data_IF_325873185785
#
_entry.id   IF_325873185785
#
_cell.length_a   1.000
_cell.length_b   1.000
_cell.length_c   1.000
_cell.angle_alpha   90.00
_cell.angle_beta   90.00
_cell.angle_gamma   90.00
#
_symmetry.space_group_name_H-M   'P 1'
#
loop_
_entity.id
_entity.type
_entity.pdbx_description
1 polymer ?
#
# COMPACT_ATOMS: atom_id res chain seq x y z
N UNK A 1 -29.17 1.40 -36.63
CA UNK A 1 -27.91 2.23 -36.83
C UNK A 1 -27.00 0.64 -36.56
N UNK A 2 -26.11 0.54 -37.66
CA UNK A 2 -25.42 -0.92 -37.21
C UNK A 2 -24.68 -0.93 -36.44
N UNK A 3 -25.03 -1.67 -35.57
CA UNK A 3 -24.48 -2.05 -33.66
C UNK A 3 -22.68 -1.61 -33.87
N UNK A 4 -22.01 -2.65 -35.21
CA UNK A 4 -20.66 -2.28 -35.22
C UNK A 4 -20.19 -0.94 -35.66
N UNK A 5 -21.25 -0.11 -35.97
CA UNK A 5 -20.26 1.44 -36.00
C UNK A 5 -20.56 2.56 -34.74
N UNK A 6 -21.70 1.95 -33.95
CA UNK A 6 -22.11 2.22 -32.36
C UNK A 6 -20.92 2.07 -31.57
N UNK A 7 -20.49 1.20 -31.67
CA UNK A 7 -19.22 -0.24 -30.85
C UNK A 7 -17.65 0.45 -31.32
N UNK A 8 -17.53 1.00 -32.76
CA UNK A 8 -16.39 1.73 -33.44
C UNK A 8 -15.99 2.66 -32.91
N UNK A 9 -17.48 3.54 -32.49
CA UNK A 9 -17.42 5.57 -32.27
C UNK A 9 -17.15 5.34 -30.71
N UNK A 10 -17.62 4.27 -29.91
CA UNK A 10 -17.77 4.42 -28.51
C UNK A 10 -16.16 4.08 -28.23
N UNK A 11 -15.42 3.15 -28.93
CA UNK A 11 -14.13 2.74 -28.64
C UNK A 11 -13.38 3.93 -29.35
N UNK A 12 -13.21 4.60 -30.22
CA UNK A 12 -12.44 5.76 -30.32
C UNK A 12 -12.48 7.12 -29.33
N UNK A 13 -14.04 7.27 -29.18
CA UNK A 13 -14.39 8.23 -27.75
C UNK A 13 -13.54 7.65 -26.06
N UNK A 14 -13.63 6.44 -26.22
CA UNK A 14 -12.64 6.06 -24.61
C UNK A 14 -10.97 6.05 -25.10
N UNK A 15 -10.79 6.13 -26.42
CA UNK A 15 -9.03 6.06 -26.35
C UNK A 15 -8.79 7.32 -27.10
N UNK A 16 -9.61 8.50 -27.38
CA UNK A 16 -9.38 9.87 -26.87
C UNK A 16 -9.46 10.13 -25.60
N UNK A 17 -10.44 9.84 -24.64
CA UNK A 17 -10.52 10.16 -23.10
C UNK A 17 -9.18 9.60 -22.41
N UNK A 18 -8.83 8.09 -22.94
CA UNK A 18 -7.53 8.03 -22.71
C UNK A 18 -6.01 8.74 -22.63
N UNK A 19 -5.81 9.24 -24.09
CA UNK A 19 -5.12 10.41 -24.19
C UNK A 19 -4.93 11.13 -23.32
N UNK A 20 -6.31 12.01 -23.11
CA UNK A 20 -6.12 13.41 -21.93
C UNK A 20 -6.51 12.85 -20.05
N UNK A 21 -6.15 11.18 -20.09
CA UNK A 21 -5.90 11.20 -19.13
C UNK A 21 -4.63 11.11 -18.17
N UNK A 22 -4.34 12.38 -17.18
CA UNK A 22 -3.30 12.68 -16.97
C UNK A 22 -1.97 11.58 -16.43
N UNK A 23 -1.27 11.57 -17.38
CA UNK A 23 -0.17 10.57 -16.96
C UNK A 23 0.18 10.59 -15.29
N UNK A 24 -0.07 9.90 -14.11
CA UNK A 24 0.31 9.95 -12.94
C UNK A 24 1.89 9.34 -12.74
N UNK A 25 2.86 9.55 -13.42
CA UNK A 25 4.23 9.35 -12.70
C UNK A 25 3.96 9.58 -11.19
N UNK A 26 4.26 8.65 -10.71
CA UNK A 26 3.69 8.41 -9.21
C UNK A 26 3.90 9.66 -8.03
N UNK A 27 2.81 10.58 -8.15
CA UNK A 27 3.37 11.76 -6.89
C UNK A 27 1.37 11.92 -6.35
N UNK A 28 0.83 10.88 -6.46
CA UNK A 28 -0.74 10.96 -5.34
C UNK A 28 -0.84 9.58 -4.53
N UNK A 29 0.28 9.72 -3.15
CA UNK A 29 0.13 9.11 -1.73
C UNK A 29 1.38 9.31 -1.26
N UNK A 30 2.33 9.91 -1.67
CA UNK A 30 3.16 10.67 -0.53
C UNK A 30 2.75 11.81 0.32
N UNK A 31 2.28 11.66 1.13
CA UNK A 31 1.77 12.57 2.41
C UNK A 31 3.14 13.33 2.77
N UNK A 32 3.38 14.41 2.66
CA UNK A 32 4.43 15.82 2.84
C UNK A 32 4.86 14.94 4.13
N UNK A 33 6.24 15.03 4.35
CA UNK A 33 7.16 14.83 5.64
C UNK A 33 6.64 15.12 6.72
N UNK A 34 5.80 16.53 6.75
CA UNK A 34 4.81 17.37 7.89
C UNK A 34 4.10 16.30 8.28
N UNK A 35 2.90 16.19 7.33
CA UNK A 35 1.77 15.42 7.57
C UNK A 35 2.25 13.91 7.78
N UNK A 36 2.99 13.39 7.87
CA UNK A 36 3.57 11.68 8.08
C UNK A 36 3.82 11.84 9.34
N UNK A 37 4.56 12.44 10.22
CA UNK A 37 5.08 12.78 11.15
C UNK A 37 3.94 13.22 12.20
N UNK A 38 2.77 13.82 12.00
CA UNK A 38 1.63 14.45 12.38
C UNK A 38 0.47 12.83 12.91
N UNK A 39 0.41 12.46 11.70
CA UNK A 39 -0.07 10.64 12.00
C UNK A 39 0.39 10.15 12.51
N UNK A 40 1.86 10.02 12.54
CA UNK A 40 2.49 9.06 13.58
C UNK A 40 2.03 9.79 14.99
N UNK A 41 2.62 10.79 15.21
CA UNK A 41 2.15 11.40 16.20
C UNK A 41 0.61 11.51 16.98
N UNK A 42 -0.35 11.27 16.24
CA UNK A 42 -1.69 11.04 16.54
C UNK A 42 -2.15 10.27 17.00
N UNK A 43 -0.92 8.56 16.37
CA UNK A 43 -1.69 7.25 16.65
C UNK A 43 -0.24 6.95 17.70
N UNK A 44 0.48 7.29 17.55
CA UNK A 44 1.78 6.98 18.61
C UNK A 44 1.86 8.22 19.80
N UNK A 45 1.44 7.60 20.84
CA UNK A 45 2.37 8.75 22.06
C UNK A 45 3.93 9.05 21.71
N UNK A 46 4.04 9.77 21.13
CA UNK A 46 5.44 10.21 20.97
C UNK A 46 6.26 10.63 22.50
N UNK A 47 6.99 10.20 22.76
CA UNK A 47 7.77 10.57 23.84
C UNK A 47 8.87 11.26 23.34
N UNK A 48 8.89 12.80 24.04
CA UNK A 48 10.24 13.71 24.31
C UNK A 48 11.71 12.91 24.31
N UNK A 49 12.45 13.33 23.66
CA UNK A 49 13.84 12.71 24.30
C UNK A 49 13.65 12.78 26.00
N UNK A 50 13.71 14.00 25.86
CA UNK A 50 14.16 14.62 27.56
C UNK A 50 13.64 13.49 28.57
N UNK A 51 12.18 13.13 27.60
CA UNK A 51 11.41 12.09 28.82
C UNK A 51 12.47 10.96 28.72
N UNK A 52 12.50 10.19 27.78
CA UNK A 52 13.65 9.14 27.35
C UNK A 52 14.21 8.94 28.49
N UNK A 53 15.33 10.10 28.45
CA UNK A 53 16.33 9.94 29.30
C UNK A 53 16.30 10.05 30.36
N UNK A 54 15.53 10.63 30.78
CA UNK A 54 15.13 10.41 32.63
C UNK A 54 14.92 9.42 32.93
N UNK A 55 14.17 8.58 32.15
CA UNK A 55 14.21 6.98 32.60
C UNK A 55 15.10 6.40 32.32
N UNK A 56 15.98 6.38 31.18
CA UNK A 56 17.44 6.02 31.62
C UNK A 56 18.28 6.27 32.60
N UNK A 57 18.28 7.88 33.39
CA UNK A 57 18.96 8.35 34.28
C UNK A 57 18.23 7.32 35.93
N UNK A 58 17.02 7.28 35.96
CA UNK A 58 16.35 6.61 37.07
C UNK A 58 16.00 5.20 36.58
N UNK A 59 17.11 4.38 36.42
CA UNK A 59 17.32 3.01 36.13
C UNK A 59 15.44 2.23 36.31
N UNK A 60 14.60 2.88 36.05
CA UNK A 60 13.07 2.54 35.58
C UNK A 60 12.94 1.62 35.21
N UNK A 61 12.28 0.29 35.77
CA UNK A 61 12.93 -1.37 35.30
C UNK A 61 11.06 -1.30 34.46
N UNK A 62 9.91 -0.25 34.78
CA UNK A 62 8.59 0.08 34.02
C UNK A 62 8.43 0.01 32.62
N UNK A 63 9.88 0.70 32.48
CA UNK A 63 9.88 0.96 30.92
C UNK A 63 10.88 -0.54 30.37
N UNK A 64 10.48 -0.30 29.09
CA UNK A 64 11.48 -1.43 28.16
C UNK A 64 11.74 -0.47 26.82
N UNK A 65 12.84 -0.40 26.44
CA UNK A 65 13.35 0.35 25.17
C UNK A 65 13.67 -1.17 24.27
N UNK A 66 13.10 -0.51 22.75
CA UNK A 66 13.09 -1.58 22.21
C UNK A 66 13.65 -0.67 20.60
N UNK A 67 14.55 -1.37 20.34
CA UNK A 67 15.35 -0.35 19.00
C UNK A 67 14.95 -1.31 17.84
N UNK A 68 14.26 -0.66 17.31
CA UNK A 68 13.80 -0.72 15.66
C UNK A 68 14.74 -0.90 14.15
N UNK A 69 16.02 -0.62 14.61
CA UNK A 69 17.20 -0.19 13.59
C UNK A 69 17.56 -1.95 13.36
N UNK A 70 18.37 -1.96 12.77
CA UNK A 70 19.29 -3.15 11.66
C UNK A 70 20.21 -3.55 12.98
N UNK A 71 20.34 -5.04 13.17
CA UNK A 71 21.06 -5.66 14.07
C UNK A 71 22.51 -4.95 14.44
N UNK A 72 23.39 -4.91 12.76
CA UNK A 72 24.22 -4.08 12.56
C UNK A 72 24.84 -2.71 13.65
N UNK A 73 23.16 -1.88 13.17
CA UNK A 73 23.45 -0.53 13.48
C UNK A 73 23.20 -0.49 15.48
N UNK A 74 22.41 -1.48 15.86
CA UNK A 74 21.66 -1.65 17.29
C UNK A 74 23.42 -2.26 17.98
N UNK A 75 24.47 -3.21 17.36
CA UNK A 75 25.76 -3.78 17.69
C UNK A 75 26.56 -2.21 17.51
N UNK A 76 26.68 -1.53 16.56
CA UNK A 76 27.72 -0.21 16.70
C UNK A 76 27.47 0.66 17.40
N UNK A 77 25.95 0.51 18.39
CA UNK A 77 25.67 1.69 19.45
C UNK A 77 24.11 1.58 19.77
N UNK A 78 23.80 1.29 20.80
CA UNK A 78 22.43 1.40 21.57
C UNK A 78 22.22 2.22 22.79
N UNK A 79 21.03 2.62 23.03
CA UNK A 79 20.76 2.57 24.36
C UNK A 79 21.18 1.02 25.23
N UNK A 80 21.75 1.02 26.10
CA UNK A 80 22.18 -0.01 27.24
C UNK A 80 20.52 0.03 27.96
N UNK A 81 20.33 -1.29 27.92
CA UNK A 81 19.77 -2.40 28.48
C UNK A 81 18.42 -2.31 27.02
N UNK A 82 18.19 -1.35 26.48
CA UNK A 82 17.27 -1.68 24.94
C UNK A 82 17.54 -3.42 24.60
N UNK A 83 16.06 -3.52 24.23
CA UNK A 83 16.44 -5.15 23.28
C UNK A 83 16.13 -5.00 21.58
N UNK A 84 16.88 -5.54 20.59
CA UNK A 84 16.89 -5.02 19.48
C UNK A 84 15.95 -6.09 18.54
N UNK A 85 14.75 -5.63 18.18
CA UNK A 85 13.85 -6.14 17.24
C UNK A 85 13.75 -4.83 16.03
N UNK A 86 14.10 -5.96 14.96
CA UNK A 86 14.51 -4.99 13.82
C UNK A 86 13.19 -4.20 13.08
N UNK A 87 12.81 -3.64 12.57
CA UNK A 87 11.18 -3.49 12.05
C UNK A 87 10.29 -4.30 11.44
N UNK A 88 10.96 -4.99 10.24
CA UNK A 88 10.84 -6.31 9.27
C UNK A 88 10.34 -7.41 10.49
N UNK A 89 10.58 -7.61 11.45
CA UNK A 89 10.48 -8.52 12.75
C UNK A 89 9.60 -8.17 13.16
N UNK A 90 8.93 -6.76 13.52
CA UNK A 90 7.88 -6.23 14.37
C UNK A 90 7.38 -7.19 14.91
N UNK A 91 5.75 -7.76 13.64
CA UNK A 91 5.29 -8.53 13.84
C UNK A 91 5.03 -10.23 14.22
N UNK A 92 6.46 -10.74 14.34
CA UNK A 92 7.00 -11.91 14.07
C UNK A 92 6.05 -12.42 15.75
N UNK A 93 5.32 -13.17 15.40
CA UNK A 93 4.65 -14.29 16.66
C UNK A 93 5.92 -14.41 17.60
N UNK A 94 7.27 -14.55 17.38
CA UNK A 94 8.50 -14.97 18.38
C UNK A 94 8.45 -13.73 19.22
N UNK A 95 8.09 -12.50 18.65
CA UNK A 95 8.29 -10.97 19.99
C UNK A 95 7.15 -10.49 20.08
N UNK A 96 5.91 -11.49 20.64
CA UNK A 96 4.58 -11.46 20.94
C UNK A 96 4.79 -11.44 22.81
N UNK A 97 5.64 -12.30 22.97
CA UNK A 97 5.69 -11.99 24.56
C UNK A 97 6.81 -10.82 24.88
N UNK A 98 7.57 -10.24 24.40
CA UNK A 98 8.00 -8.63 24.80
C UNK A 98 7.37 -7.51 24.21
N UNK A 99 6.40 -7.61 23.23
CA UNK A 99 5.66 -6.67 23.05
C UNK A 99 4.10 -6.58 23.33
N UNK A 100 3.84 -7.74 23.91
CA UNK A 100 2.48 -7.74 24.65
C UNK A 100 2.44 -8.40 26.09
N UNK A 101 3.15 -7.12 27.08
CA UNK A 101 3.42 -7.51 28.50
C UNK A 101 2.49 -6.24 29.28
N UNK A 102 2.09 -6.73 30.53
CA UNK A 102 1.32 -6.06 31.03
C UNK A 102 1.79 -4.98 31.87
N UNK A 103 3.72 -5.56 32.26
CA UNK A 103 4.17 -5.01 33.74
C UNK A 103 5.31 -3.96 33.29
N UNK A 104 5.09 -3.89 31.74
CA UNK A 104 6.38 -2.56 31.26
C UNK A 104 5.61 -2.15 30.00
N UNK A 105 6.17 -0.50 29.98
CA UNK A 105 5.59 0.22 28.68
C UNK A 105 6.87 0.11 28.01
N UNK A 106 6.76 -0.21 26.63
CA UNK A 106 7.35 -0.06 25.50
C UNK A 106 7.54 0.99 25.18
N UNK A 107 8.82 1.22 24.83
CA UNK A 107 9.22 2.80 24.29
C UNK A 107 10.04 2.04 23.03
N UNK A 108 9.29 2.14 21.39
CA UNK A 108 9.93 1.89 20.49
C UNK A 108 11.18 3.00 19.91
N UNK A 109 12.40 2.66 19.53
CA UNK A 109 12.87 3.87 18.88
C UNK A 109 13.40 3.44 17.72
N UNK A 110 13.94 4.25 16.90
CA UNK A 110 14.81 4.10 15.51
C UNK A 110 15.19 5.05 14.68
N UNK A 111 15.85 5.51 13.82
CA UNK A 111 16.15 6.69 12.96
C UNK A 111 15.13 7.45 12.06
N UNK A 112 15.33 8.49 12.29
CA UNK A 112 14.10 9.13 11.39
C UNK A 112 13.54 8.75 10.06
N UNK A 113 14.51 7.99 9.33
CA UNK A 113 13.83 7.55 8.49
C UNK A 113 12.81 6.73 8.42
N UNK A 114 12.70 5.93 9.66
CA UNK A 114 11.63 4.82 9.68
C UNK A 114 9.82 5.69 9.60
N UNK A 115 10.30 6.81 9.74
CA UNK A 115 8.36 7.30 9.14
C UNK A 115 8.32 7.28 7.85
N UNK A 116 9.45 6.66 7.01
CA UNK A 116 9.29 7.20 5.63
C UNK A 116 9.06 5.48 5.41
N UNK A 117 9.49 4.15 5.66
CA UNK A 117 10.10 3.11 5.38
C UNK A 117 8.95 2.03 5.42
N UNK A 118 7.49 2.38 6.64
CA UNK A 118 6.46 1.76 6.86
C UNK A 118 5.36 2.06 5.93
N UNK A 119 5.45 2.80 5.36
CA UNK A 119 4.47 3.05 3.93
C UNK A 119 4.87 2.53 2.43
N UNK A 120 4.28 1.25 1.79
CA UNK A 120 4.56 0.96 1.19
C UNK A 120 3.91 1.25 0.11
N UNK A 121 3.14 2.44 -0.01
CA UNK A 121 1.85 2.89 -0.70
C UNK A 121 0.30 2.10 -0.82
N UNK A 122 -0.62 2.51 -1.42
CA UNK A 122 -1.46 1.91 -1.93
C UNK A 122 -1.19 0.63 -2.53
N UNK A 123 -1.77 -0.78 -1.89
CA UNK A 123 -1.70 -1.93 -2.96
C UNK A 123 -3.03 -1.91 -4.13
N UNK A 124 -1.57 -1.91 -5.11
CA UNK A 124 -2.01 -1.87 -6.95
C UNK A 124 -1.82 -3.12 -7.28
N UNK A 125 -3.16 -3.81 -8.46
CA UNK A 125 -3.26 -5.21 -8.26
C UNK A 125 -1.82 -5.31 -9.57
N UNK A 126 -1.84 -4.18 -10.75
CA UNK A 126 -0.14 -4.47 -11.08
C UNK A 126 1.16 -4.78 -10.35
N UNK A 127 1.18 -4.14 -9.31
CA UNK A 127 2.25 -4.37 -8.72
C UNK A 127 2.34 -6.06 -7.85
N UNK A 128 0.91 -6.41 -7.51
CA UNK A 128 0.85 -7.85 -6.77
C UNK A 128 1.96 -8.76 -8.28
N UNK A 129 0.66 -8.44 -9.31
CA UNK A 129 0.87 -9.69 -10.43
C UNK A 129 2.31 -9.17 -10.91
N UNK A 130 3.17 -7.68 -10.22
CA UNK A 130 4.66 -7.87 -11.18
C UNK A 130 4.70 -7.10 -12.34
N UNK A 131 3.56 -6.50 -12.66
CA UNK A 131 3.44 -5.78 -14.12
C UNK A 131 3.44 -4.62 -14.08
N UNK A 132 3.99 -4.32 -15.58
CA UNK A 132 3.76 -2.88 -15.70
C UNK A 132 2.68 -2.03 -15.79
N UNK A 133 2.54 -0.53 -15.37
CA UNK A 133 0.88 -0.10 -15.35
C UNK A 133 0.46 -0.11 -17.03
N UNK A 134 0.92 0.05 -18.03
CA UNK A 134 0.95 -0.04 -19.61
C UNK A 134 0.73 -1.25 -19.61
N UNK A 135 1.19 -2.00 -19.06
CA UNK A 135 0.97 -3.93 -19.55
C UNK A 135 -0.29 -4.18 -18.80
N UNK A 136 -0.45 -3.61 -17.79
CA UNK A 136 -2.15 -4.37 -17.01
C UNK A 136 -2.99 -3.16 -17.92
N UNK A 137 -2.88 -2.31 -18.20
CA UNK A 137 -4.16 -1.70 -18.88
C UNK A 137 -4.50 -1.79 -20.43
N UNK A 138 -3.00 -2.36 -21.18
CA UNK A 138 -3.40 -3.19 -22.53
C UNK A 138 -4.09 -4.18 -22.24
N UNK A 139 -3.37 -4.83 -21.50
CA UNK A 139 -4.42 -6.53 -20.83
C UNK A 139 -6.30 -6.18 -20.81
N UNK A 140 -5.92 -5.16 -20.06
CA UNK A 140 -7.61 -4.87 -19.47
C UNK A 140 -8.29 -4.57 -21.18
N UNK A 141 -8.11 -4.06 -22.14
CA UNK A 141 -8.70 -3.59 -23.02
C UNK A 141 -8.83 -4.47 -24.22
N UNK A 142 -7.36 -5.40 -24.48
CA UNK A 142 -7.35 -6.62 -24.87
C UNK A 142 -8.83 -7.46 -24.58
N UNK A 143 -8.91 -7.55 -23.02
CA UNK A 143 -10.21 -8.62 -22.21
C UNK A 143 -11.46 -7.92 -22.91
N UNK A 144 -11.66 -6.36 -22.98
CA UNK A 144 -12.92 -5.74 -22.87
C UNK A 144 -13.03 -5.99 -24.64
N UNK A 145 -12.24 -6.43 -25.70
CA UNK A 145 -12.31 -6.37 -26.64
C UNK A 145 -12.47 -7.75 -26.99
N UNK A 146 -12.35 -8.65 -26.34
CA UNK A 146 -12.35 -10.25 -26.69
C UNK A 146 -14.03 -10.67 -25.72
N UNK A 147 -14.04 -9.93 -24.80
CA UNK A 147 -15.44 -9.89 -24.15
C UNK A 147 -16.43 -9.01 -24.66
N UNK A 148 -16.04 -8.52 -25.54
CA UNK A 148 -17.51 -7.83 -27.35
C UNK A 148 -17.62 -8.93 -28.28
N UNK A 149 -16.86 -9.75 -28.68
CA UNK A 149 -16.83 -10.79 -29.33
C UNK A 149 -17.17 -11.97 -28.67
N UNK A 150 -17.33 -12.32 -27.59
CA UNK A 150 -17.95 -13.49 -26.78
C UNK A 150 -19.69 -12.94 -26.40
N UNK A 151 -19.98 -11.92 -26.16
CA UNK A 151 -21.06 -11.38 -26.39
C UNK A 151 -22.16 -11.71 -27.74
N UNK A 152 -21.08 -10.99 -28.79
CA UNK A 152 -21.80 -10.92 -30.10
C UNK A 152 -22.25 -12.54 -30.46
N UNK A 153 -21.00 -13.69 -30.20
CA UNK A 153 -21.24 -14.82 -30.27
C UNK A 153 -22.36 -15.75 -29.64
N UNK A 154 -22.26 -15.32 -28.12
CA UNK A 154 -23.67 -15.74 -27.34
C UNK A 154 -25.15 -15.20 -27.65
N UNK A 155 -25.41 -14.15 -28.68
CA UNK A 155 -26.29 -13.21 -28.79
C UNK A 155 -26.67 -14.08 -29.86
N UNK A 156 -25.81 -14.58 -30.92
CA UNK A 156 -25.99 -15.43 -32.28
C UNK A 156 -26.48 -16.75 -31.74
N UNK A 157 -26.09 -17.23 -30.73
CA UNK A 157 -26.42 -18.63 -30.14
C UNK A 157 -27.37 -18.76 -29.60
N UNK A 158 -27.98 -17.91 -28.95
CA UNK A 158 -29.02 -17.84 -27.70
C UNK A 158 -29.81 -16.44 -28.20
N UNK A 159 -29.98 -16.20 -29.31
CA UNK A 159 -31.09 -15.20 -30.56
C UNK A 159 -32.37 -16.05 -30.42
N UNK A 160 -33.68 -15.05 -29.62
CA UNK A 160 -35.00 -15.12 -29.06
C UNK A 160 -35.53 -15.50 -30.70
N UNK A 161 -36.47 -16.30 -31.29
CA UNK A 161 -37.09 -16.72 -32.36
C UNK A 161 -37.95 -15.70 -32.81
N UNK A 162 -38.41 -15.07 -31.59
CA UNK A 162 -40.09 -14.01 -31.73
C UNK A 162 -39.27 -12.83 -32.02
N UNK A 163 -38.22 -12.08 -32.25
CA UNK A 163 -38.02 -11.14 -32.72
C UNK A 163 -37.74 -11.01 -34.37
N UNK A 164 -37.97 -12.08 -35.17
CA UNK A 164 -37.91 -11.64 -36.45
C UNK A 164 -39.23 -12.00 -37.58
N UNK A 165 -40.01 -11.65 -36.97
CA UNK A 165 -41.10 -11.08 -37.52
C UNK A 165 -42.09 -10.19 -37.52
N UNK A 166 -41.35 -8.59 -37.63
CA UNK A 166 -41.72 -7.46 -37.83
C UNK A 166 -40.83 -6.77 -38.29
N UNK A 167 -39.84 -7.54 -39.52
CA UNK A 167 -38.91 -6.80 -40.43
C UNK A 167 -39.00 -6.89 -41.66
#
# INVERSE_FOLDING_TARGET
MNTRIFLSLNLIVLAFVLVFLPKNEGKKGELKPKEQIQLISEYSQVVEIDYAARYLAEQNSDIQFIDLRSVDEFLAFNIPGSINIPYEQLFNKKWQGYLNQTDKTNILYGNADFANSGFKGSAKINEWLGISPALFSALLILMAVAMFWVAEKADIKFARPDIKKEL
#
